data_IF_935459500702
#
_entry.id   IF_935459500702
#
_cell.length_a   1.000
_cell.length_b   1.000
_cell.length_c   1.000
_cell.angle_alpha   90.00
_cell.angle_beta   90.00
_cell.angle_gamma   90.00
#
_symmetry.space_group_name_H-M   'P 1'
#
loop_
_entity.id
_entity.type
_entity.pdbx_description
1 polymer ?
#
# COMPACT_ATOMS: atom_id res chain seq x y z
N UNK A 1 35.28 -2.03 -59.01
CA UNK A 1 33.92 -0.89 -58.21
C UNK A 1 34.62 -0.92 -56.94
N UNK A 2 35.14 0.34 -56.14
CA UNK A 2 35.76 0.01 -54.88
C UNK A 2 34.95 0.98 -53.97
N UNK A 3 35.13 0.69 -52.46
CA UNK A 3 34.97 1.59 -51.47
C UNK A 3 33.30 1.33 -51.07
N UNK A 4 32.85 0.64 -49.96
CA UNK A 4 32.22 1.30 -48.97
C UNK A 4 32.97 0.83 -47.25
N UNK A 5 32.68 1.54 -46.73
CA UNK A 5 34.00 2.37 -45.97
C UNK A 5 33.58 1.95 -44.52
N UNK A 6 33.74 0.35 -43.84
CA UNK A 6 33.95 -0.11 -42.97
C UNK A 6 35.01 -1.60 -42.58
N UNK A 7 35.80 -1.06 -41.80
CA UNK A 7 37.17 -1.97 -41.87
C UNK A 7 37.87 -2.56 -42.94
N UNK A 8 39.50 -2.14 -42.87
CA UNK A 8 40.13 -2.69 -44.23
C UNK A 8 41.39 -3.73 -43.27
N UNK A 9 40.08 -4.60 -42.28
CA UNK A 9 40.80 -5.79 -41.98
C UNK A 9 40.33 -7.46 -42.68
N UNK A 10 39.33 -7.56 -43.20
CA UNK A 10 38.34 -8.33 -43.70
C UNK A 10 38.58 -8.89 -45.19
N UNK A 11 39.14 -9.03 -46.16
CA UNK A 11 39.01 -9.42 -47.30
C UNK A 11 38.84 -10.86 -47.80
N UNK A 12 38.32 -11.58 -46.96
CA UNK A 12 37.85 -12.73 -47.08
C UNK A 12 36.70 -13.09 -46.16
N UNK A 13 35.27 -13.23 -46.58
CA UNK A 13 34.30 -13.70 -46.02
C UNK A 13 34.42 -14.42 -44.68
N UNK A 14 34.17 -13.72 -43.30
CA UNK A 14 34.32 -14.88 -42.16
C UNK A 14 33.11 -15.09 -42.06
N UNK A 15 32.89 -16.24 -40.23
CA UNK A 15 31.46 -16.97 -40.11
C UNK A 15 30.28 -15.57 -40.67
N UNK A 16 30.64 -14.10 -40.03
CA UNK A 16 29.67 -13.14 -39.89
C UNK A 16 29.72 -12.48 -40.91
N UNK A 17 30.57 -12.90 -42.31
CA UNK A 17 29.89 -12.27 -43.92
C UNK A 17 31.25 -11.33 -43.93
N UNK A 18 30.86 -10.41 -44.90
CA UNK A 18 32.31 -9.65 -44.76
C UNK A 18 31.81 -8.00 -44.18
N UNK A 19 32.93 -7.11 -43.89
CA UNK A 19 32.31 -5.86 -43.14
C UNK A 19 31.94 -6.36 -41.73
N UNK A 20 31.90 -7.51 -40.79
CA UNK A 20 31.79 -7.28 -39.55
C UNK A 20 33.27 -8.28 -39.22
N UNK A 21 33.39 -8.01 -37.88
CA UNK A 21 34.36 -8.59 -37.08
C UNK A 21 33.90 -9.99 -36.82
N UNK A 22 34.43 -11.15 -36.99
CA UNK A 22 34.16 -12.62 -36.05
C UNK A 22 34.65 -12.72 -34.20
N UNK A 23 33.88 -11.84 -33.85
CA UNK A 23 34.04 -11.63 -32.31
C UNK A 23 32.89 -12.43 -31.53
N UNK A 24 33.05 -13.05 -30.54
CA UNK A 24 32.24 -13.43 -29.40
C UNK A 24 32.57 -12.54 -28.08
N UNK A 25 31.79 -12.13 -27.92
CA UNK A 25 32.13 -10.55 -26.86
C UNK A 25 32.08 -11.20 -25.24
N UNK A 26 31.05 -12.37 -25.04
CA UNK A 26 30.68 -12.93 -23.74
C UNK A 26 31.12 -14.05 -23.62
N UNK A 27 31.60 -14.26 -24.82
CA UNK A 27 32.33 -15.67 -24.84
C UNK A 27 31.78 -17.23 -24.51
N UNK A 28 30.08 -17.39 -25.26
CA UNK A 28 29.42 -18.47 -24.91
C UNK A 28 29.89 -19.29 -26.23
N UNK A 29 30.40 -18.95 -27.13
CA UNK A 29 30.90 -19.47 -28.44
C UNK A 29 30.08 -19.35 -29.33
N UNK A 30 29.10 -18.53 -29.51
CA UNK A 30 28.16 -17.93 -30.50
C UNK A 30 28.65 -16.28 -30.78
N UNK A 31 28.75 -16.28 -32.42
CA UNK A 31 29.77 -14.56 -32.48
C UNK A 31 28.24 -13.43 -32.51
N UNK A 32 28.80 -12.40 -32.23
CA UNK A 32 28.16 -11.22 -31.75
C UNK A 32 27.02 -11.21 -33.30
N UNK A 33 27.24 -11.22 -34.26
CA UNK A 33 26.45 -11.57 -35.98
C UNK A 33 24.99 -12.23 -35.83
N UNK A 34 25.79 -13.30 -34.88
CA UNK A 34 24.42 -14.34 -34.94
C UNK A 34 23.38 -14.18 -33.83
N UNK A 35 23.74 -13.67 -32.95
CA UNK A 35 22.77 -13.32 -31.51
C UNK A 35 22.15 -12.00 -31.16
N UNK A 36 20.94 -11.64 -31.15
CA UNK A 36 20.38 -10.75 -30.60
C UNK A 36 21.55 -9.80 -29.54
N UNK A 37 21.63 -10.58 -28.28
CA UNK A 37 21.95 -10.67 -26.74
C UNK A 37 23.23 -11.16 -26.65
N UNK A 38 24.54 -10.38 -27.70
CA UNK A 38 25.85 -10.57 -28.11
C UNK A 38 26.64 -10.41 -26.78
N UNK A 39 26.09 -9.66 -25.73
CA UNK A 39 26.54 -9.73 -23.98
C UNK A 39 26.16 -10.76 -22.74
N UNK A 40 25.24 -11.63 -23.39
CA UNK A 40 24.58 -12.69 -22.60
C UNK A 40 25.04 -13.86 -22.41
N UNK A 41 26.11 -14.12 -21.88
CA UNK A 41 26.51 -15.74 -21.96
C UNK A 41 25.02 -16.78 -22.31
N UNK A 42 24.59 -16.54 -21.38
CA UNK A 42 23.24 -17.77 -21.22
C UNK A 42 22.36 -16.97 -21.88
N UNK A 43 22.03 -16.04 -23.05
CA UNK A 43 21.01 -15.95 -23.58
C UNK A 43 21.20 -15.57 -24.84
N UNK A 44 21.30 -16.25 -26.02
CA UNK A 44 21.59 -15.54 -27.26
C UNK A 44 20.06 -14.82 -28.00
N UNK A 45 18.77 -15.24 -27.82
CA UNK A 45 17.50 -14.69 -28.00
C UNK A 45 17.38 -13.13 -27.37
N UNK A 46 17.03 -12.17 -27.68
CA UNK A 46 16.64 -11.43 -26.42
C UNK A 46 15.20 -11.66 -26.38
N UNK A 47 14.28 -12.23 -26.70
CA UNK A 47 12.79 -12.95 -26.57
C UNK A 47 11.95 -11.64 -25.83
N UNK A 48 11.23 -12.12 -24.79
CA UNK A 48 10.21 -10.98 -24.12
C UNK A 48 10.23 -10.05 -23.14
N UNK A 49 11.37 -10.30 -22.41
CA UNK A 49 12.09 -9.40 -21.66
C UNK A 49 13.31 -9.12 -21.60
N UNK A 50 13.85 -8.62 -22.90
CA UNK A 50 15.09 -8.62 -23.48
C UNK A 50 16.57 -9.27 -23.25
N UNK A 51 17.52 -8.64 -23.33
CA UNK A 51 18.68 -9.62 -22.78
C UNK A 51 19.07 -9.18 -21.11
N UNK A 52 19.53 -10.21 -20.79
CA UNK A 52 20.00 -10.18 -18.94
C UNK A 52 19.00 -10.75 -18.13
N UNK A 53 17.43 -10.98 -18.67
CA UNK A 53 16.95 -11.35 -18.19
C UNK A 53 16.04 -12.79 -18.46
N UNK A 54 15.98 -13.64 -18.11
CA UNK A 54 15.37 -14.90 -18.35
C UNK A 54 13.48 -14.51 -18.59
N UNK A 55 12.85 -15.69 -19.80
CA UNK A 55 11.71 -15.47 -20.07
C UNK A 55 11.09 -16.31 -19.30
N UNK A 56 10.57 -16.40 -18.08
CA UNK A 56 10.07 -16.99 -17.11
C UNK A 56 8.90 -16.53 -16.77
N UNK A 57 7.67 -17.39 -16.69
CA UNK A 57 5.95 -17.16 -16.54
C UNK A 57 5.98 -17.83 -15.05
N UNK A 58 6.37 -16.94 -13.94
CA UNK A 58 6.32 -17.88 -12.71
C UNK A 58 5.33 -18.37 -12.37
N UNK A 59 4.00 -18.49 -12.47
CA UNK A 59 2.45 -18.27 -12.13
C UNK A 59 1.85 -18.80 -13.34
N UNK A 60 2.42 -18.82 -14.68
CA UNK A 60 1.82 -19.69 -15.70
C UNK A 60 0.29 -19.16 -16.39
N UNK A 61 0.40 -17.75 -15.73
CA UNK A 61 -1.13 -16.88 -16.10
C UNK A 61 -0.71 -16.38 -17.77
N UNK A 62 0.32 -16.44 -18.57
CA UNK A 62 1.07 -16.24 -19.68
C UNK A 62 1.45 -14.90 -20.00
N UNK A 63 1.79 -14.11 -19.04
CA UNK A 63 2.61 -12.84 -18.68
C UNK A 63 3.79 -13.65 -18.36
N UNK A 64 5.20 -13.28 -19.06
CA UNK A 64 6.75 -13.17 -18.24
C UNK A 64 6.48 -12.20 -17.10
N UNK A 65 7.56 -12.80 -16.39
CA UNK A 65 7.63 -11.91 -14.63
C UNK A 65 8.36 -10.62 -14.66
N UNK A 66 8.99 -10.47 -16.25
CA UNK A 66 9.59 -8.67 -16.92
C UNK A 66 8.65 -7.90 -17.17
N UNK A 67 7.34 -8.68 -17.50
CA UNK A 67 6.08 -7.84 -17.50
C UNK A 67 5.07 -7.65 -17.23
N UNK A 68 4.66 -8.66 -15.88
CA UNK A 68 4.06 -9.04 -14.98
C UNK A 68 4.29 -8.50 -13.67
N UNK A 69 3.41 -7.35 -13.05
CA UNK A 69 3.64 -6.87 -11.84
C UNK A 69 2.83 -7.57 -10.20
N UNK A 70 2.39 -8.63 -10.86
CA UNK A 70 1.84 -9.84 -9.80
C UNK A 70 2.41 -11.37 -10.20
N UNK A 71 4.16 -11.15 -10.82
CA UNK A 71 4.55 -12.77 -10.74
C UNK A 71 4.50 -14.06 -10.62
N UNK A 72 3.84 -13.86 -9.25
CA UNK A 72 3.19 -15.09 -8.37
C UNK A 72 1.90 -15.29 -8.34
N UNK A 73 1.07 -14.56 -8.80
CA UNK A 73 -0.20 -14.46 -8.56
C UNK A 73 -1.07 -14.86 -9.97
N UNK A 74 -1.61 -15.85 -10.41
CA UNK A 74 -2.28 -15.98 -12.01
C UNK A 74 -3.26 -15.85 -12.61
N UNK A 75 -4.11 -14.82 -11.33
CA UNK A 75 -5.32 -14.44 -11.73
C UNK A 75 -5.26 -13.04 -11.84
N UNK A 76 -4.07 -11.94 -11.48
CA UNK A 76 -3.77 -10.61 -11.63
C UNK A 76 -2.21 -10.70 -12.29
N UNK A 77 -2.25 -9.78 -13.04
CA UNK A 77 -1.11 -9.37 -14.23
C UNK A 77 -0.87 -7.87 -13.20
N UNK A 78 -1.86 -7.39 -12.53
CA UNK A 78 -1.36 -6.33 -12.15
C UNK A 78 -1.92 -5.76 -10.65
N UNK A 79 -1.38 -5.67 -9.43
CA UNK A 79 -1.91 -5.27 -8.39
C UNK A 79 -3.16 -4.66 -7.94
N UNK A 80 -3.88 -5.35 -7.58
CA UNK A 80 -5.60 -4.71 -7.42
C UNK A 80 -5.58 -3.58 -6.59
N UNK A 81 -6.85 -3.51 -5.22
CA UNK A 81 -7.11 -2.85 -4.54
C UNK A 81 -6.50 -3.64 -3.20
N UNK A 82 -6.30 -4.84 -2.68
CA UNK A 82 -5.25 -5.28 -1.89
C UNK A 82 -4.39 -5.35 -2.29
N UNK A 83 -3.94 -5.63 -3.48
CA UNK A 83 -2.46 -5.92 -3.77
C UNK A 83 -2.52 -7.15 -4.71
N UNK A 84 -1.57 -8.22 -4.70
CA UNK A 84 -1.30 -9.67 -5.88
C UNK A 84 -1.53 -10.44 -4.49
N UNK A 85 -2.35 -11.47 -5.33
CA UNK A 85 -2.60 -13.06 -4.13
C UNK A 85 -3.83 -12.60 -3.55
N UNK A 86 -4.54 -11.89 -3.27
CA UNK A 86 -5.93 -11.34 -2.57
C UNK A 86 -6.78 -11.18 -3.85
N UNK A 87 -8.23 -11.59 -3.60
CA UNK A 87 -8.97 -11.38 -4.17
C UNK A 87 -9.69 -9.78 -3.61
N UNK A 88 -10.08 -8.83 -4.88
CA UNK A 88 -10.83 -7.18 -4.70
C UNK A 88 -11.95 -7.41 -4.63
N UNK A 89 -12.62 -8.54 -4.58
CA UNK A 89 -14.27 -8.54 -4.67
C UNK A 89 -14.97 -8.74 -2.91
N UNK A 90 -15.83 -8.22 -2.00
CA UNK A 90 -16.51 -8.40 -0.68
C UNK A 90 -17.41 -9.59 -0.85
N UNK A 91 -17.35 -10.64 -1.74
CA UNK A 91 -18.11 -12.01 -2.60
C UNK A 91 -17.53 -12.86 -1.06
N UNK A 92 -16.51 -13.12 -0.33
CA UNK A 92 -16.22 -13.79 0.45
C UNK A 92 -15.91 -13.18 2.22
N UNK A 93 -16.96 -13.95 3.05
CA UNK A 93 -16.49 -13.29 4.18
C UNK A 93 -15.25 -13.49 4.83
N UNK A 94 -14.28 -14.40 3.96
CA UNK A 94 -12.87 -14.73 4.16
C UNK A 94 -12.10 -13.00 3.61
N UNK A 95 -12.95 -12.23 3.06
CA UNK A 95 -11.92 -11.00 2.75
C UNK A 95 -12.48 -9.87 3.13
N UNK A 96 -13.88 -9.58 4.14
CA UNK A 96 -14.42 -8.72 4.65
C UNK A 96 -14.70 -9.60 5.56
N UNK A 97 -14.34 -9.64 6.96
CA UNK A 97 -14.63 -10.13 7.99
C UNK A 97 -15.40 -10.07 8.99
N UNK A 98 -16.07 -9.04 9.03
CA UNK A 98 -17.14 -8.66 9.95
C UNK A 98 -18.18 -8.34 8.97
N UNK A 99 -18.06 -8.34 7.45
CA UNK A 99 -19.17 -7.99 6.60
C UNK A 99 -19.49 -6.60 6.85
N UNK A 100 -18.81 -5.15 6.71
CA UNK A 100 -19.60 -4.17 6.95
C UNK A 100 -19.46 -3.59 5.32
N UNK A 101 -18.46 -3.87 4.54
CA UNK A 101 -18.49 -3.95 3.12
C UNK A 101 -17.54 -3.14 2.39
N UNK A 102 -16.37 -3.46 3.53
CA UNK A 102 -15.09 -2.81 3.41
C UNK A 102 -13.97 -4.34 3.87
N UNK A 103 -13.10 -3.98 2.48
CA UNK A 103 -12.31 -5.20 2.48
C UNK A 103 -10.93 -5.25 3.51
N UNK A 104 -10.86 -6.19 4.35
CA UNK A 104 -9.93 -6.57 5.32
C UNK A 104 -8.75 -5.91 4.91
N UNK A 105 -8.39 -6.01 3.35
CA UNK A 105 -7.08 -4.74 3.39
C UNK A 105 -7.12 -3.81 3.35
N UNK A 106 -8.19 -2.95 3.09
CA UNK A 106 -8.35 -1.74 3.57
C UNK A 106 -9.02 -1.01 4.76
N UNK A 107 -9.35 -2.02 5.64
CA UNK A 107 -9.86 -2.02 7.14
C UNK A 107 -9.39 -1.76 7.83
N UNK A 108 -9.19 -0.90 8.99
CA UNK A 108 -8.05 -0.24 10.01
C UNK A 108 -9.03 -1.50 11.45
N UNK A 109 -10.08 -1.40 11.07
CA UNK A 109 -10.92 -1.95 12.26
C UNK A 109 -11.63 -3.68 11.37
N UNK A 110 -10.78 -4.50 10.69
CA UNK A 110 -11.36 -5.29 9.96
C UNK A 110 -12.22 -6.26 11.17
N UNK A 111 -12.62 -6.71 12.33
CA UNK A 111 -13.73 -6.84 13.35
C UNK A 111 -15.02 -6.53 13.71
N UNK A 112 -15.00 -5.25 13.43
CA UNK A 112 -15.62 -3.95 13.93
C UNK A 112 -16.76 -3.98 12.76
N UNK A 113 -17.80 -4.01 12.54
CA UNK A 113 -18.66 -3.63 11.93
C UNK A 113 -19.02 -2.74 11.87
N UNK A 114 -19.38 -1.76 12.66
CA UNK A 114 -19.31 -0.43 13.16
C UNK A 114 -18.52 0.36 12.53
N UNK A 115 -17.36 0.30 12.59
CA UNK A 115 -16.07 1.22 12.25
C UNK A 115 -14.85 0.39 11.21
N UNK A 116 -14.73 1.26 10.30
CA UNK A 116 -13.73 0.99 9.30
C UNK A 116 -12.51 1.70 9.46
N UNK A 117 -12.08 2.56 10.51
CA UNK A 117 -11.18 3.22 11.16
C UNK A 117 -11.18 3.22 12.55
N UNK A 118 -10.20 3.47 13.51
CA UNK A 118 -10.22 3.70 14.68
C UNK A 118 -10.89 4.51 15.17
N UNK A 119 -11.57 5.26 16.14
CA UNK A 119 -12.13 6.12 16.89
C UNK A 119 -11.44 6.29 18.37
N UNK A 120 -11.81 7.02 18.91
CA UNK A 120 -10.97 7.43 20.04
C UNK A 120 -11.03 6.37 20.80
N UNK A 121 -12.07 5.83 20.69
CA UNK A 121 -11.55 3.77 21.65
C UNK A 121 -11.20 3.08 21.03
N UNK A 122 -10.76 3.23 20.00
CA UNK A 122 -10.14 1.98 19.05
C UNK A 122 -11.51 1.94 18.30
N UNK A 123 -11.00 0.28 17.85
CA UNK A 123 -12.11 -0.54 17.14
C UNK A 123 -13.27 -1.47 18.27
N UNK A 124 -13.96 -1.84 17.94
CA UNK A 124 -14.60 -3.10 18.89
C UNK A 124 -15.76 -2.17 20.36
N UNK A 125 -15.06 -0.80 20.20
CA UNK A 125 -15.78 -0.09 21.10
C UNK A 125 -16.64 1.32 20.27
N UNK A 126 -17.94 1.36 20.67
CA UNK A 126 -18.56 2.78 20.60
C UNK A 126 -17.88 4.09 21.33
N UNK A 127 -17.74 5.04 20.44
CA UNK A 127 -16.97 6.51 20.89
C UNK A 127 -18.13 6.85 21.56
N UNK A 128 -18.90 6.83 22.53
CA UNK A 128 -19.79 7.70 23.04
C UNK A 128 -19.43 8.48 24.52
N UNK A 129 -19.57 9.85 23.87
CA UNK A 129 -19.70 10.93 25.32
C UNK A 129 -20.81 11.27 25.94
N UNK A 130 -21.00 10.50 27.06
CA UNK A 130 -22.33 10.50 27.62
C UNK A 130 -22.29 12.10 28.63
N UNK A 131 -21.27 13.24 28.49
CA UNK A 131 -21.55 13.78 29.40
C UNK A 131 -21.40 15.42 28.01
N UNK A 132 -20.76 15.39 27.26
CA UNK A 132 -21.00 15.79 25.92
C UNK A 132 -19.87 17.09 26.01
N UNK A 133 -18.72 16.94 26.42
CA UNK A 133 -17.84 17.87 26.53
C UNK A 133 -16.30 17.62 25.55
N UNK A 134 -16.81 16.40 24.70
CA UNK A 134 -16.02 16.27 23.70
C UNK A 134 -14.83 15.50 24.01
N UNK A 135 -14.60 14.50 25.33
CA UNK A 135 -13.76 13.36 25.05
C UNK A 135 -15.04 12.17 25.48
N UNK A 136 -14.38 11.15 24.43
CA UNK A 136 -15.16 9.88 24.56
C UNK A 136 -15.12 9.42 25.95
N UNK A 137 -15.77 8.62 26.36
CA UNK A 137 -15.97 7.74 27.39
C UNK A 137 -14.92 7.23 27.94
N UNK A 138 -14.24 6.54 26.95
CA UNK A 138 -13.17 5.33 27.08
C UNK A 138 -11.57 6.23 27.35
N UNK A 139 -11.50 7.63 27.15
CA UNK A 139 -10.28 8.57 27.49
C UNK A 139 -10.90 9.46 28.50
N UNK A 140 -12.59 9.83 28.96
CA UNK A 140 -12.61 10.76 29.65
C UNK A 140 -12.61 9.93 31.13
N UNK A 141 -11.89 10.85 32.26
CA UNK A 141 -11.38 10.29 33.64
C UNK A 141 -13.00 10.66 34.56
N UNK A 142 -14.20 11.74 33.39
CA UNK A 142 -14.81 12.30 34.25
C UNK A 142 -16.05 11.49 33.57
N UNK A 143 -16.50 11.10 33.03
CA UNK A 143 -17.64 10.08 32.06
C UNK A 143 -19.02 10.39 32.57
N UNK A 144 -18.81 11.71 33.75
CA UNK A 144 -20.00 12.46 34.27
C UNK A 144 -19.83 13.62 34.46
N UNK A 145 -20.84 14.65 34.17
CA UNK A 145 -20.95 15.94 34.12
C UNK A 145 -21.12 16.05 35.99
N UNK A 146 -20.18 15.41 37.36
CA UNK A 146 -20.19 16.39 38.07
C UNK A 146 -18.95 17.52 37.62
N UNK A 147 -20.39 18.53 37.01
CA UNK A 147 -19.25 19.79 37.47
C UNK A 147 -19.85 19.60 39.27
N UNK A 148 -18.33 20.08 39.07
CA UNK A 148 -18.42 20.40 41.17
C UNK A 148 -19.85 21.25 41.66
N UNK A 149 -20.59 20.67 42.08
CA UNK A 149 -21.57 21.51 42.38
C UNK A 149 -21.08 21.85 44.18
N UNK A 150 -19.76 21.26 44.10
CA UNK A 150 -19.12 21.45 45.20
C UNK A 150 -18.01 22.70 45.30
N UNK A 151 -17.76 23.18 44.03
CA UNK A 151 -16.74 23.97 43.09
C UNK A 151 -17.36 25.68 43.27
N UNK A 152 -17.79 25.84 42.36
CA UNK A 152 -17.64 27.39 41.77
C UNK A 152 -19.81 27.89 41.83
N UNK A 153 -20.84 27.08 41.91
CA UNK A 153 -22.17 27.43 41.72
C UNK A 153 -23.08 27.84 42.79
N UNK A 154 -22.59 27.63 43.86
CA UNK A 154 -23.16 27.45 45.38
C UNK A 154 -22.85 28.71 46.04
N UNK A 155 -21.92 29.69 45.62
CA UNK A 155 -21.85 31.01 46.94
C UNK A 155 -22.39 32.03 45.98
N UNK A 156 -23.50 32.04 45.38
CA UNK A 156 -24.14 33.33 45.03
C UNK A 156 -25.84 33.67 44.84
N UNK A 157 -26.20 33.22 46.44
CA UNK A 157 -27.19 33.02 47.16
C UNK A 157 -27.43 32.88 48.57
N UNK A 158 -26.37 32.52 49.21
CA UNK A 158 -26.72 32.89 51.08
C UNK A 158 -25.96 33.80 51.23
N UNK A 159 -25.54 34.78 50.30
CA UNK A 159 -24.66 36.52 50.98
C UNK A 159 -25.77 37.24 51.19
N UNK A 160 -27.14 37.32 49.95
CA UNK A 160 -27.76 38.18 50.16
C UNK A 160 -29.40 38.55 51.03
N UNK A 161 -29.17 37.20 51.68
CA UNK A 161 -30.25 37.14 52.87
C UNK A 161 -29.44 37.32 54.18
N UNK A 162 -28.56 37.87 54.69
CA UNK A 162 -27.99 38.43 56.21
C UNK A 162 -27.70 39.84 55.40
N UNK A 163 -28.34 40.65 54.63
CA UNK A 163 -28.11 41.89 54.80
C UNK A 163 -29.86 42.76 55.49
N UNK A 164 -30.82 41.54 55.11
CA UNK A 164 -31.98 42.10 55.39
C UNK A 164 -32.55 42.05 56.67
N UNK A 165 -31.48 41.35 57.47
CA UNK A 165 -32.10 41.10 59.03
C UNK A 165 -31.09 42.02 60.50
N UNK A 166 -30.17 43.04 59.74
CA UNK A 166 -29.71 43.76 60.68
C UNK A 166 -30.61 45.14 60.27
N UNK A 167 -31.43 45.35 59.55
CA UNK A 167 -32.08 46.43 59.35
C UNK A 167 -33.32 46.99 60.51
N UNK A 168 -33.43 45.43 60.86
CA UNK A 168 -35.07 46.01 61.65
C UNK A 168 -34.98 46.02 63.11
N UNK A 169 -33.73 45.32 63.79
CA UNK A 169 -33.49 46.09 65.20
C UNK A 169 -32.57 47.19 65.79
N UNK A 170 -32.92 48.14 65.02
CA UNK A 170 -32.47 49.65 65.38
C UNK A 170 -33.64 50.65 65.09
N UNK A 171 -35.13 50.62 65.21
CA UNK A 171 -36.02 51.28 65.83
C UNK A 171 -37.12 50.90 67.41
#
# INVERSE_FOLDING_TARGET
DASSPNDALKQVPGLCGCGLRDVDSDGDGALDCHEDCHLDENKGDAGVCGCGMEDVDSDGDGLFDCDDNCPNDAQKVAPGTCGCGKEDTVQSVTLDTDEDGVLDCLDDCPEDPDKTAPGPCGCGFEDIDSDGDGLADCIDNVVTQYYSAAGLAGLSTMAALLLSVAAFFLY
#
